data_IF_173425352449
#
_entry.id   IF_173425352449
#
_cell.length_a   1.000
_cell.length_b   1.000
_cell.length_c   1.000
_cell.angle_alpha   90.00
_cell.angle_beta   90.00
_cell.angle_gamma   90.00
#
_symmetry.space_group_name_H-M   'P 1'
#
loop_
_entity.id
_entity.type
_entity.pdbx_description
1 polymer ?
#
# COMPACT_ATOMS: atom_id res chain seq x y z
N UNK A 1 6.39 22.18 4.81
CA UNK A 1 6.40 21.63 3.45
C UNK A 1 5.58 19.99 3.78
N UNK A 2 4.40 20.24 2.39
CA UNK A 2 3.98 19.04 2.41
C UNK A 2 4.70 17.42 1.94
N UNK A 3 4.88 16.59 2.55
CA UNK A 3 5.46 15.30 1.78
C UNK A 3 4.38 14.49 1.20
N UNK A 4 4.70 14.13 0.19
CA UNK A 4 3.91 13.43 -1.01
C UNK A 4 4.93 11.86 -0.82
N UNK A 5 3.66 10.97 -0.44
CA UNK A 5 4.42 9.51 -0.73
C UNK A 5 4.00 9.37 -2.18
N UNK A 6 4.72 8.77 -2.72
CA UNK A 6 4.99 8.15 -4.46
C UNK A 6 5.52 6.67 -4.02
N UNK A 7 4.88 5.86 -5.11
CA UNK A 7 5.37 4.95 -5.08
C UNK A 7 6.44 4.41 -5.99
N UNK A 8 7.29 3.99 -5.42
CA UNK A 8 8.66 3.61 -5.64
C UNK A 8 8.72 2.13 -6.03
N UNK A 9 8.43 0.90 -6.56
CA UNK A 9 7.77 -0.12 -7.09
C UNK A 9 7.51 -0.30 -8.50
N UNK A 10 8.27 -1.40 -9.11
CA UNK A 10 7.96 -2.13 -10.36
C UNK A 10 6.43 -2.20 -9.82
N UNK A 11 5.51 -2.23 -11.05
CA UNK A 11 4.06 -3.18 -11.32
C UNK A 11 4.92 -4.61 -11.24
N UNK A 12 4.49 -5.57 -10.28
CA UNK A 12 5.64 -6.84 -10.07
C UNK A 12 6.13 -7.59 -11.54
N UNK A 13 6.07 -7.16 -12.33
CA UNK A 13 6.45 -8.10 -13.56
C UNK A 13 5.33 -8.96 -14.09
N UNK A 14 4.42 -8.95 -13.61
CA UNK A 14 2.76 -9.72 -13.95
C UNK A 14 1.68 -9.24 -13.69
N UNK A 15 0.56 -8.98 -14.83
CA UNK A 15 -0.07 -8.77 -14.55
C UNK A 15 -1.11 -9.14 -13.25
N UNK A 16 -1.67 -7.92 -13.07
CA UNK A 16 -2.54 -7.88 -11.52
C UNK A 16 -2.95 -9.67 -11.70
N UNK A 17 -4.29 -9.57 -12.37
CA UNK A 17 -5.36 -11.09 -12.66
C UNK A 17 -4.42 -12.40 -11.97
N UNK A 18 -3.05 -12.70 -13.18
CA UNK A 18 -2.27 -13.57 -12.55
C UNK A 18 -1.57 -13.83 -11.06
N UNK A 19 -0.99 -12.59 -10.78
CA UNK A 19 -0.48 -12.61 -9.79
C UNK A 19 -1.80 -12.89 -8.32
N UNK A 20 -3.05 -12.22 -8.83
CA UNK A 20 -4.18 -12.63 -7.59
C UNK A 20 -4.72 -13.83 -8.02
N UNK A 21 -4.33 -14.80 -9.17
CA UNK A 21 -4.48 -15.89 -8.83
C UNK A 21 -3.63 -17.07 -8.28
N UNK A 22 -2.40 -16.68 -8.49
CA UNK A 22 -1.43 -17.28 -7.43
C UNK A 22 -1.26 -17.44 -6.24
N UNK A 23 -1.92 -15.57 -5.95
CA UNK A 23 -1.48 -15.41 -4.27
C UNK A 23 -2.72 -14.96 -3.95
N UNK A 24 -3.82 -15.32 -4.58
CA UNK A 24 -5.07 -15.12 -3.90
C UNK A 24 -5.19 -14.03 -3.08
N UNK A 25 -4.54 -13.37 -2.93
CA UNK A 25 -4.44 -11.52 -2.78
C UNK A 25 -3.33 -10.70 -3.52
N UNK A 26 -3.58 -9.37 -4.02
CA UNK A 26 -2.37 -8.82 -4.92
C UNK A 26 -2.80 -6.95 -4.28
N UNK A 27 -1.86 -5.88 -4.56
CA UNK A 27 -2.49 -4.61 -4.21
C UNK A 27 -2.96 -4.75 -5.47
N UNK A 28 -4.29 -3.70 -5.73
CA UNK A 28 -5.08 -3.40 -7.05
C UNK A 28 -4.59 -1.93 -7.65
N UNK A 29 -4.36 -0.77 -6.55
CA UNK A 29 -4.29 0.45 -6.75
C UNK A 29 -3.77 0.88 -5.39
N UNK A 30 -3.20 2.13 -5.86
CA UNK A 30 -2.87 3.00 -4.93
C UNK A 30 -4.04 3.99 -5.13
N UNK A 31 -4.34 4.42 -3.73
CA UNK A 31 -5.34 6.03 -3.79
C UNK A 31 -5.34 7.18 -3.59
N UNK A 32 -5.90 8.05 -4.06
CA UNK A 32 -5.45 9.20 -3.39
C UNK A 32 -5.49 9.46 -2.18
N UNK A 33 -4.29 10.12 -0.90
CA UNK A 33 -4.02 10.11 0.26
C UNK A 33 -5.86 11.26 0.41
N UNK A 34 -5.92 11.45 1.63
CA UNK A 34 -7.10 12.24 2.26
C UNK A 34 -6.29 13.20 3.00
N UNK A 35 -5.07 13.29 3.31
CA UNK A 35 -4.19 13.71 4.28
C UNK A 35 -3.14 14.04 4.00
N UNK A 36 -2.08 14.73 3.95
CA UNK A 36 -0.74 14.69 3.93
C UNK A 36 -0.02 13.56 4.56
N UNK A 37 -0.93 12.61 6.19
CA UNK A 37 -0.07 11.93 6.85
C UNK A 37 -0.95 10.32 6.53
N UNK A 38 -1.14 10.07 5.52
CA UNK A 38 -2.02 8.92 5.10
C UNK A 38 -1.64 8.17 3.27
N UNK A 39 -1.49 6.94 3.44
CA UNK A 39 -1.43 6.44 2.25
C UNK A 39 -2.35 5.49 2.09
N UNK A 40 -3.46 5.37 0.86
CA UNK A 40 -4.09 4.49 1.13
C UNK A 40 -4.13 3.58 -0.23
N UNK A 41 -4.72 2.41 -0.40
CA UNK A 41 -4.90 1.30 -1.05
C UNK A 41 -6.05 0.91 -1.55
N UNK A 42 -5.78 0.11 -2.36
CA UNK A 42 -7.02 -0.96 -2.50
C UNK A 42 -6.51 -2.02 -3.15
N UNK A 43 -6.74 -3.41 -2.20
CA UNK A 43 -6.38 -5.00 -2.43
C UNK A 43 -7.66 -5.61 -3.11
N UNK A 44 -7.21 -6.58 -4.06
CA UNK A 44 -7.88 -7.42 -4.37
C UNK A 44 -8.04 -8.67 -3.91
N UNK A 45 -8.99 -10.04 -3.45
CA UNK A 45 -8.41 -10.46 -3.26
C UNK A 45 -9.32 -11.93 -3.53
N UNK A 46 -8.83 -12.81 -4.04
CA UNK A 46 -9.56 -14.11 -4.92
C UNK A 46 -10.45 -14.52 -3.49
N UNK A 47 -11.79 -14.38 -4.12
CA UNK A 47 -12.95 -14.79 -2.57
C UNK A 47 -12.90 -16.54 -2.89
N UNK A 48 -13.54 -16.79 -1.62
CA UNK A 48 -13.52 -18.18 -0.83
C UNK A 48 -14.57 -18.51 -0.41
N UNK A 49 -15.01 -19.15 -0.18
CA UNK A 49 -16.00 -19.48 0.76
C UNK A 49 -15.35 -19.38 2.64
N UNK A 50 -16.16 -18.63 3.94
CA UNK A 50 -15.61 -18.75 5.20
C UNK A 50 -15.14 -17.11 5.52
N UNK A 51 -14.74 -16.88 6.49
CA UNK A 51 -14.41 -15.42 7.05
C UNK A 51 -12.84 -15.23 6.50
N UNK A 52 -12.83 -13.58 5.92
CA UNK A 52 -11.77 -13.28 5.41
C UNK A 52 -11.20 -12.24 6.12
N UNK A 53 -9.71 -12.69 6.08
CA UNK A 53 -9.41 -11.21 7.15
C UNK A 53 -8.22 -10.90 5.90
N UNK A 54 -7.74 -9.32 5.73
CA UNK A 54 -6.94 -9.11 5.21
C UNK A 54 -6.28 -8.16 6.35
N UNK A 55 -5.17 -7.83 6.18
CA UNK A 55 -4.32 -7.28 7.09
C UNK A 55 -3.13 -6.27 5.85
N UNK A 56 -2.57 -5.47 6.23
CA UNK A 56 -1.84 -4.52 5.46
C UNK A 56 -0.57 -4.06 6.60
N UNK A 57 0.27 -5.05 6.61
CA UNK A 57 1.60 -4.66 7.59
C UNK A 57 2.41 -3.82 6.62
N UNK A 58 3.22 -2.98 7.77
CA UNK A 58 3.55 -1.58 6.87
C UNK A 58 4.76 -1.22 8.35
N UNK A 59 5.87 -0.68 7.79
CA UNK A 59 7.19 -0.07 8.22
C UNK A 59 8.04 0.91 8.11
N UNK A 60 8.74 1.67 8.63
CA UNK A 60 9.47 2.66 8.35
C UNK A 60 11.13 2.63 8.43
N UNK A 61 11.29 1.62 8.93
CA UNK A 61 12.62 1.28 9.34
C UNK A 61 13.08 0.12 8.97
N UNK A 62 12.95 -0.86 7.84
CA UNK A 62 13.52 -1.82 6.84
C UNK A 62 13.64 -2.87 7.76
N UNK A 63 11.76 -3.48 8.05
CA UNK A 63 10.91 -3.79 9.13
C UNK A 63 11.80 -4.31 10.66
N UNK A 64 12.34 -3.59 11.13
CA UNK A 64 12.54 -3.39 12.32
C UNK A 64 12.40 -3.31 13.37
N UNK A 65 10.82 -3.02 13.24
CA UNK A 65 9.34 -2.87 13.48
C UNK A 65 8.28 -2.54 12.24
N UNK A 66 7.23 -3.11 12.92
CA UNK A 66 6.27 -3.54 12.15
C UNK A 66 4.74 -2.58 12.44
N UNK A 67 3.67 -2.06 12.23
CA UNK A 67 2.32 -1.73 12.34
C UNK A 67 1.28 -2.51 11.15
N UNK A 68 0.35 -3.28 12.04
CA UNK A 68 -0.65 -4.29 11.08
C UNK A 68 -1.97 -3.61 11.57
N UNK A 69 -2.30 -3.53 9.80
CA UNK A 69 -3.42 -2.28 9.83
C UNK A 69 -4.61 -3.25 9.08
N UNK A 70 -5.94 -3.65 9.45
CA UNK A 70 -6.99 -4.17 8.82
C UNK A 70 -7.60 -3.56 7.66
N UNK A 71 -7.51 -4.25 6.72
CA UNK A 71 -8.08 -3.54 5.46
C UNK A 71 -9.92 -3.66 5.46
N UNK A 72 -10.84 -2.65 5.58
CA UNK A 72 -12.07 -3.07 5.49
C UNK A 72 -12.16 -3.20 3.69
N UNK A 73 -13.57 -4.11 4.12
CA UNK A 73 -14.71 -4.63 2.79
C UNK A 73 -14.74 -3.73 1.87
N UNK A 74 -15.06 -3.30 0.58
CA UNK A 74 -15.46 -2.54 -0.30
C UNK A 74 -16.22 -2.79 -1.05
N UNK A 75 -17.54 -2.27 -1.21
CA UNK A 75 -18.80 -2.96 -2.20
C UNK A 75 -18.07 -3.83 -2.93
N UNK A 76 -18.81 -5.28 -3.26
CA UNK A 76 -18.41 -6.60 -4.08
C UNK A 76 -18.45 -5.47 -5.76
N UNK A 77 -17.45 -5.65 -6.24
CA UNK A 77 -17.29 -5.92 -7.59
C UNK A 77 -17.24 -6.52 -8.45
N UNK A 78 -17.36 -7.35 -9.14
CA UNK A 78 -16.99 -8.89 -9.85
C UNK A 78 -16.07 -8.29 -10.87
N UNK A 79 -14.70 -9.46 -10.89
CA UNK A 79 -14.82 -10.48 -10.68
C UNK A 79 -14.05 -10.83 -9.09
N UNK A 80 -13.74 -9.55 -8.59
CA UNK A 80 -12.84 -10.16 -7.33
C UNK A 80 -13.71 -9.51 -6.07
N UNK A 81 -12.91 -10.21 -4.63
CA UNK A 81 -13.54 -9.08 -3.33
C UNK A 81 -12.36 -7.84 -3.24
N UNK A 82 -13.09 -6.50 -2.99
CA UNK A 82 -11.76 -5.56 -2.51
C UNK A 82 -11.58 -4.94 -1.51
N UNK A 83 -10.78 -4.92 -1.23
CA UNK A 83 -10.35 -4.23 0.37
C UNK A 83 -9.73 -3.14 0.57
N UNK A 84 -10.40 -1.68 1.07
CA UNK A 84 -9.74 -0.91 0.86
C UNK A 84 -8.73 -0.82 2.57
N UNK A 85 -7.57 -0.21 2.25
CA UNK A 85 -6.87 0.01 3.32
C UNK A 85 -6.16 1.78 3.85
N UNK A 86 -5.53 2.06 4.97
CA UNK A 86 -5.30 3.41 5.32
C UNK A 86 -4.10 3.26 6.36
N UNK A 87 -2.95 3.99 5.39
CA UNK A 87 -1.51 3.58 6.60
C UNK A 87 -1.69 5.06 6.53
N UNK A 88 -1.05 5.20 8.62
CA UNK A 88 -0.66 6.10 9.02
C UNK A 88 0.60 6.60 8.75
N UNK A 89 0.72 7.51 8.41
CA UNK A 89 2.37 8.37 7.92
C UNK A 89 2.82 9.51 8.98
N UNK A 90 3.89 8.75 10.03
CA UNK A 90 3.62 9.66 11.03
C UNK A 90 4.45 11.00 10.46
N UNK A 91 4.27 12.30 11.26
CA UNK A 91 4.43 13.39 10.72
C UNK A 91 5.65 14.00 11.01
N UNK A 92 6.40 13.41 11.87
CA UNK A 92 8.16 13.21 11.85
C UNK A 92 8.99 12.41 10.89
N UNK A 93 8.22 11.92 9.90
CA UNK A 93 8.95 11.39 8.61
C UNK A 93 9.29 12.62 8.00
N UNK A 94 10.80 12.21 7.43
CA UNK A 94 11.43 13.02 6.88
C UNK A 94 11.40 12.97 5.56
N UNK A 95 11.85 14.02 4.34
CA UNK A 95 12.08 13.61 2.82
C UNK A 95 12.92 12.46 2.60
N UNK A 96 13.11 11.70 1.98
CA UNK A 96 14.27 10.30 1.55
C UNK A 96 13.53 9.58 2.44
N UNK A 97 12.81 9.28 3.11
CA UNK A 97 12.25 8.29 4.09
C UNK A 97 11.14 7.61 3.09
N UNK A 98 11.39 5.74 3.36
CA UNK A 98 10.32 5.22 2.93
C UNK A 98 9.54 4.91 3.92
N UNK A 99 8.46 3.95 3.25
CA UNK A 99 7.70 3.50 3.67
C UNK A 99 7.53 1.72 3.03
N UNK A 100 7.70 0.77 3.65
CA UNK A 100 7.49 -0.10 3.02
C UNK A 100 5.69 -1.28 3.69
N UNK A 101 5.51 -2.03 2.87
CA UNK A 101 4.41 -2.71 3.11
C UNK A 101 4.27 -4.36 2.51
N UNK A 102 3.58 -4.72 2.72
CA UNK A 102 2.91 -6.22 2.21
C UNK A 102 1.33 -6.79 2.47
N UNK A 103 0.84 -7.39 2.12
CA UNK A 103 -0.71 -7.78 2.01
C UNK A 103 -0.58 -8.46 2.49
N UNK A 104 -1.68 -9.10 3.60
CA UNK A 104 -1.45 -10.17 4.28
C UNK A 104 -3.27 -10.68 4.23
N UNK A 105 -3.49 -11.70 3.53
CA UNK A 105 -4.73 -12.54 3.25
C UNK A 105 -5.02 -13.44 4.07
N UNK A 106 -5.89 -13.60 5.44
CA UNK A 106 -6.44 -14.87 5.98
C UNK A 106 -7.70 -15.20 5.84
N UNK A 107 -7.38 -16.75 5.50
CA UNK A 107 -8.87 -17.38 4.98
C UNK A 107 -8.72 -18.76 5.62
N UNK A 108 -9.73 -19.66 5.82
CA UNK A 108 -9.72 -21.16 6.09
C UNK A 108 -8.91 -22.10 5.69
N UNK A 109 -8.82 -21.17 3.99
CA UNK A 109 -7.44 -22.35 3.11
C UNK A 109 -6.04 -21.81 3.65
N UNK A 110 -6.20 -21.05 4.20
CA UNK A 110 -4.60 -20.98 4.80
C UNK A 110 -4.26 -19.22 5.14
N UNK A 111 -2.93 -18.43 5.09
CA UNK A 111 -2.14 -17.58 4.90
C UNK A 111 -1.35 -17.12 3.84
N UNK A 112 -1.73 -15.75 3.15
CA UNK A 112 -1.36 -15.74 1.58
C UNK A 112 -1.12 -14.64 1.89
N UNK A 113 0.52 -13.96 0.99
CA UNK A 113 0.76 -12.79 1.24
C UNK A 113 1.57 -12.02 0.02
N UNK A 114 0.96 -10.89 -0.46
CA UNK A 114 1.72 -10.37 -1.53
C UNK A 114 2.41 -9.54 -0.76
N UNK A 115 3.97 -9.75 -1.16
CA UNK A 115 5.36 -8.70 -0.67
C UNK A 115 5.77 -8.46 -1.91
N UNK A 116 5.28 -8.07 -2.95
CA UNK A 116 5.90 -7.91 -4.47
C UNK A 116 6.64 -8.78 -4.78
N UNK A 117 6.67 -10.19 -4.73
CA UNK A 117 7.82 -10.85 -5.23
C UNK A 117 8.97 -10.63 -4.66
N UNK A 118 8.61 -10.79 -3.01
CA UNK A 118 10.23 -10.25 -2.18
C UNK A 118 10.85 -8.94 -2.02
N UNK A 119 9.88 -7.79 -2.89
CA UNK A 119 10.58 -6.89 -3.00
C UNK A 119 9.79 -5.68 -2.00
N UNK A 120 8.46 -5.82 -1.57
CA UNK A 120 8.23 -5.39 -0.91
C UNK A 120 6.87 -3.89 -1.34
N UNK A 121 5.93 -3.03 -1.16
CA UNK A 121 5.50 -2.34 -1.93
C UNK A 121 6.19 -0.92 -0.88
N UNK A 122 7.31 -0.45 -1.82
CA UNK A 122 7.63 1.14 -0.90
C UNK A 122 7.11 2.27 -1.62
N UNK A 123 6.68 3.24 -0.89
CA UNK A 123 6.12 4.56 -0.87
C UNK A 123 7.59 5.09 -0.07
N UNK A 124 8.63 6.32 -1.30
CA UNK A 124 8.99 7.40 -0.98
C UNK A 124 8.64 8.35 -0.61
N UNK A 125 9.21 9.08 0.60
CA UNK A 125 8.94 10.49 0.97
C UNK A 125 9.61 11.60 0.13
N UNK A 126 8.74 12.25 -0.87
CA UNK A 126 9.60 13.41 -1.69
C UNK A 126 8.58 14.53 -1.19
N UNK A 127 9.90 15.55 -0.74
CA UNK A 127 9.32 16.84 -0.71
C UNK A 127 8.32 17.42 -1.60
N UNK A 128 7.57 18.22 -1.68
CA UNK A 128 6.72 18.61 -2.64
C UNK A 128 7.85 20.21 -3.40
N UNK A 129 8.18 19.72 -4.83
CA UNK A 129 9.05 20.46 -5.03
C UNK A 129 8.32 22.06 -5.50
N UNK A 130 7.48 22.72 -4.58
CA UNK A 130 7.08 23.99 -4.51
C UNK A 130 7.13 25.48 -3.67
N UNK A 131 8.61 24.75 -3.13
CA UNK A 131 8.53 26.34 -1.96
C UNK A 131 10.88 26.21 -2.41
N UNK A 132 10.81 25.96 -3.73
CA UNK A 132 11.78 27.18 -4.30
C UNK A 132 11.71 28.69 -3.63
N UNK A 133 12.93 29.31 -3.48
CA UNK A 133 12.50 30.79 -3.53
C UNK A 133 12.19 31.48 -4.59
N UNK A 134 10.86 32.12 -4.86
CA UNK A 134 10.33 32.59 -5.95
C UNK A 134 11.87 33.57 -6.35
N UNK A 135 12.34 33.53 -7.47
CA UNK A 135 13.19 34.28 -8.33
C UNK A 135 12.46 35.66 -8.56
N UNK A 136 12.83 36.47 -7.89
CA UNK A 136 12.48 38.15 -7.55
C UNK A 136 12.56 38.39 -9.26
N UNK A 137 11.60 38.87 -10.07
CA UNK A 137 12.07 39.32 -11.38
C UNK A 137 12.76 41.00 -11.34
N UNK A 138 13.73 40.89 -12.53
CA UNK A 138 14.67 42.10 -12.50
C UNK A 138 14.04 43.73 -12.19
#
# INVERSE_FOLDING_TARGET
PALLLVPDFPDGGEPGAERLRRQRVCLERLGRPAAPTDARGTVQVLGGPGPKEVTVRYTFNEWLSFVDVPAAPLPPEPPAERYGFTLCVPPSLREGSALHFAIRYRSPQGEFWDNNGGRNYTLRCCGCPGAGPAAAPP
#
